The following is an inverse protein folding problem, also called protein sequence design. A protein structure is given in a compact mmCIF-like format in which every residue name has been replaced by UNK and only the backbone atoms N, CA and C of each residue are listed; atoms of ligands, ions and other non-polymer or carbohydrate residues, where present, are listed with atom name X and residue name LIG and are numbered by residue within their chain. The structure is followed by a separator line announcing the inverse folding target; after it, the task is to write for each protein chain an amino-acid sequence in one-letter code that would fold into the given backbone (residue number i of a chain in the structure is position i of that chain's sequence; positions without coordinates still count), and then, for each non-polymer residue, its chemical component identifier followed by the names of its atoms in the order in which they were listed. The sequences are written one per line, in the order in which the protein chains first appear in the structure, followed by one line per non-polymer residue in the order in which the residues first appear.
data_IF_376420303259
#
_entry.id   IF_376420303259
#
_cell.length_a   1.000
_cell.length_b   1.000
_cell.length_c   1.000
_cell.angle_alpha   90.00
_cell.angle_beta   90.00
_cell.angle_gamma   90.00
#
_symmetry.space_group_name_H-M   'P 1'
#
loop_
_entity.id
_entity.type
_entity.pdbx_description
1 polymer ?
#
# COMPACT_ATOMS: atom_id res chain seq x y z
N UNK A 1 -40.50 30.37 26.38
CA UNK A 1 -40.41 31.53 25.52
C UNK A 1 -39.69 30.90 24.30
N UNK A 2 -40.12 30.81 23.28
CA UNK A 2 -40.96 31.33 22.39
C UNK A 2 -40.60 30.55 21.09
N UNK A 3 -41.36 29.57 20.76
CA UNK A 3 -42.53 29.19 19.98
C UNK A 3 -42.82 30.24 18.58
N UNK A 4 -43.07 29.70 18.10
CA UNK A 4 -43.29 30.44 16.74
C UNK A 4 -42.91 30.32 14.98
N UNK A 5 -42.76 30.15 13.86
CA UNK A 5 -44.41 29.95 13.38
C UNK A 5 -44.01 29.68 11.78
N UNK A 6 -43.81 29.17 11.15
CA UNK A 6 -45.30 29.11 9.90
C UNK A 6 -45.12 28.33 9.12
N UNK A 7 -45.88 27.09 8.72
CA UNK A 7 -47.15 27.07 8.25
C UNK A 7 -48.14 28.02 6.96
N UNK A 8 -48.31 27.66 5.74
CA UNK A 8 -49.34 27.51 4.41
C UNK A 8 -48.05 27.90 3.40
N UNK A 9 -48.57 27.55 2.28
CA UNK A 9 -50.22 26.76 1.73
C UNK A 9 -50.29 26.18 0.53
N UNK A 10 -51.19 25.04 0.60
CA UNK A 10 -52.10 24.21 -0.42
C UNK A 10 -52.55 24.85 -1.18
N UNK A 11 -52.23 25.11 -2.45
CA UNK A 11 -53.51 25.61 -3.58
C UNK A 11 -53.66 24.81 -4.30
N UNK A 12 -54.35 24.15 -4.60
CA UNK A 12 -55.49 23.53 -5.86
C UNK A 12 -55.28 24.01 -7.34
N UNK A 13 -55.34 23.47 -8.32
CA UNK A 13 -56.09 23.34 -9.41
C UNK A 13 -55.22 22.99 -10.26
N UNK A 14 -55.23 21.90 -11.53
CA UNK A 14 -56.52 21.55 -12.47
C UNK A 14 -56.32 20.48 -13.06
N UNK A 15 -56.84 19.61 -13.60
CA UNK A 15 -56.50 18.37 -14.49
C UNK A 15 -56.80 19.14 -15.96
N UNK A 16 -55.45 18.50 -16.79
CA UNK A 16 -56.04 18.32 -17.99
C UNK A 16 -55.03 17.69 -19.36
N UNK A 17 -55.39 16.96 -19.58
CA UNK A 17 -54.79 16.86 -20.87
C UNK A 17 -53.21 15.51 -21.11
N UNK A 18 -53.63 14.44 -21.44
CA UNK A 18 -52.51 13.19 -22.04
C UNK A 18 -51.91 14.16 -23.05
N UNK A 19 -50.57 14.02 -23.02
CA UNK A 19 -49.70 13.53 -24.33
C UNK A 19 -48.53 13.18 -24.07
N UNK A 20 -47.90 11.82 -24.09
CA UNK A 20 -46.81 11.46 -23.84
C UNK A 20 -45.45 11.96 -24.24
N UNK A 21 -44.78 12.42 -23.86
CA UNK A 21 -43.29 13.01 -24.47
C UNK A 21 -42.50 12.37 -23.26
N UNK A 22 -41.81 11.33 -23.15
CA UNK A 22 -40.96 10.79 -22.10
C UNK A 22 -39.61 11.61 -22.97
N UNK A 23 -39.27 12.67 -22.44
CA UNK A 23 -37.78 12.68 -22.51
C UNK A 23 -36.60 12.11 -22.44
N UNK A 24 -36.15 11.71 -23.87
CA UNK A 24 -35.29 11.19 -24.15
C UNK A 24 -34.21 11.89 -23.37
N UNK A 25 -33.48 11.06 -22.21
CA UNK A 25 -32.28 11.59 -22.18
C UNK A 25 -31.16 10.76 -23.03
N UNK A 26 -30.41 12.08 -23.79
CA UNK A 26 -29.60 11.79 -24.88
C UNK A 26 -28.46 11.30 -23.61
N UNK A 27 -28.22 10.03 -24.54
CA UNK A 27 -26.85 9.15 -23.80
C UNK A 27 -25.80 9.45 -24.43
N UNK A 28 -25.19 10.82 -24.62
CA UNK A 28 -23.49 10.55 -25.11
C UNK A 28 -22.82 9.95 -24.88
N UNK A 29 -22.66 8.98 -25.61
CA UNK A 29 -21.75 7.50 -25.56
C UNK A 29 -20.28 8.19 -25.48
N UNK A 30 -19.62 8.37 -24.00
CA UNK A 30 -17.87 8.52 -24.19
C UNK A 30 -17.97 7.53 -25.34
N UNK A 31 -16.96 7.73 -25.73
CA UNK A 31 -15.54 6.95 -26.89
C UNK A 31 -14.55 6.14 -25.74
N UNK A 32 -15.24 4.71 -25.22
CA UNK A 32 -14.48 3.92 -24.20
C UNK A 32 -13.52 3.26 -25.15
N UNK A 33 -13.14 3.36 -27.03
CA UNK A 33 -12.13 2.72 -27.30
C UNK A 33 -10.94 3.78 -27.64
N UNK A 34 -11.65 5.29 -27.35
CA UNK A 34 -10.89 6.69 -27.31
C UNK A 34 -9.91 6.58 -26.03
N UNK A 35 -10.12 6.09 -25.07
CA UNK A 35 -9.34 5.93 -23.61
C UNK A 35 -8.29 5.00 -24.00
N UNK A 36 -9.54 3.66 -24.10
CA UNK A 36 -8.55 2.16 -24.36
C UNK A 36 -6.83 2.65 -25.29
N UNK A 37 -7.51 3.26 -26.54
CA UNK A 37 -6.33 3.64 -27.27
C UNK A 37 -4.98 4.60 -26.49
N UNK A 38 -5.77 5.70 -25.65
CA UNK A 38 -5.01 6.51 -25.22
C UNK A 38 -3.80 5.75 -23.92
N UNK A 39 -4.36 5.35 -23.36
CA UNK A 39 -3.87 4.44 -22.12
C UNK A 39 -3.16 3.02 -23.10
N UNK A 40 -3.40 2.60 -23.75
CA UNK A 40 -2.17 1.80 -24.49
C UNK A 40 -0.93 2.56 -25.44
N UNK A 41 -1.18 3.36 -26.19
CA UNK A 41 -0.59 4.59 -26.62
C UNK A 41 0.64 5.15 -25.79
N UNK A 42 0.09 5.79 -24.48
CA UNK A 42 1.02 5.74 -23.19
C UNK A 42 1.79 5.05 -22.58
N UNK A 43 1.29 3.92 -22.23
CA UNK A 43 1.78 2.48 -22.11
C UNK A 43 3.01 2.01 -23.20
N UNK A 44 2.77 2.35 -24.52
CA UNK A 44 4.25 1.77 -25.64
C UNK A 44 5.06 2.49 -25.39
N UNK A 45 4.74 4.04 -25.54
CA UNK A 45 5.56 5.56 -25.94
C UNK A 45 6.51 4.86 -24.59
N UNK A 46 6.25 4.56 -22.99
CA UNK A 46 6.96 4.49 -22.23
C UNK A 46 7.75 3.11 -22.35
N UNK A 47 7.66 2.42 -23.30
CA UNK A 47 8.29 0.83 -23.31
C UNK A 47 9.37 1.35 -24.35
N UNK A 48 9.26 2.31 -24.79
CA UNK A 48 10.51 2.54 -25.92
C UNK A 48 11.26 3.48 -26.01
N UNK A 49 11.87 4.08 -24.92
CA UNK A 49 12.63 5.41 -24.48
C UNK A 49 13.86 5.06 -23.39
N UNK A 50 14.56 3.61 -23.26
CA UNK A 50 15.60 3.21 -22.67
C UNK A 50 16.48 2.63 -23.23
N UNK A 51 17.73 2.97 -23.70
CA UNK A 51 18.81 2.31 -24.20
C UNK A 51 19.65 1.83 -22.44
N UNK A 52 19.69 0.94 -22.32
CA UNK A 52 20.49 0.12 -20.99
C UNK A 52 22.07 0.26 -21.00
N UNK A 53 22.35 1.81 -20.85
CA UNK A 53 24.18 1.76 -20.11
C UNK A 53 24.29 0.34 -19.27
N UNK A 54 25.09 -0.58 -19.40
CA UNK A 54 25.38 -1.46 -18.05
C UNK A 54 26.99 -0.54 -17.90
N UNK A 55 26.99 -0.17 -16.90
CA UNK A 55 28.55 0.57 -16.35
C UNK A 55 28.64 0.05 -14.84
N UNK A 56 29.31 -0.86 -14.49
CA UNK A 56 29.89 -1.18 -13.26
C UNK A 56 30.72 0.14 -12.56
N UNK A 57 30.39 0.50 -11.61
CA UNK A 57 31.20 0.80 -10.74
C UNK A 57 30.93 0.42 -9.28
N UNK A 58 32.01 -0.23 -9.00
CA UNK A 58 31.44 -0.56 -7.22
C UNK A 58 32.21 -0.03 -6.59
N UNK A 59 30.74 0.73 -5.78
CA UNK A 59 31.06 1.91 -4.48
C UNK A 59 29.49 1.28 -3.50
N UNK A 60 30.32 0.88 -2.35
CA UNK A 60 29.92 0.44 -1.15
C UNK A 60 28.89 1.87 -1.01
N UNK A 61 28.08 1.52 -1.09
CA UNK A 61 27.14 2.80 -0.84
C UNK A 61 25.57 2.09 -0.12
N UNK A 62 25.09 2.42 1.32
CA UNK A 62 24.30 1.89 1.81
C UNK A 62 22.78 1.21 0.65
N UNK A 63 22.36 0.44 0.57
CA UNK A 63 20.76 -0.16 -0.04
C UNK A 63 19.87 0.31 0.27
N UNK A 64 19.66 1.70 -0.16
CA UNK A 64 18.45 2.27 0.09
C UNK A 64 17.50 1.50 -0.94
N UNK A 65 16.21 0.32 -0.32
CA UNK A 65 15.47 -0.11 -0.64
C UNK A 65 14.54 0.19 -1.18
N UNK A 66 14.47 1.96 -1.01
CA UNK A 66 13.50 3.15 -2.20
C UNK A 66 14.10 2.90 -3.28
N UNK A 67 12.89 2.90 -4.44
CA UNK A 67 13.50 3.00 -5.53
C UNK A 67 14.08 4.50 -6.10
N UNK A 68 15.31 4.73 -6.47
CA UNK A 68 15.75 5.60 -6.10
C UNK A 68 15.68 7.09 -7.34
N UNK A 69 14.26 6.70 -8.40
CA UNK A 69 13.85 7.75 -9.20
C UNK A 69 12.68 7.04 -9.18
N UNK A 70 12.21 8.05 -8.53
CA UNK A 70 10.78 8.01 -9.03
C UNK A 70 10.55 9.06 -10.26
N UNK A 71 11.06 8.20 -11.48
CA UNK A 71 11.12 8.99 -12.85
C UNK A 71 9.33 9.37 -13.53
N UNK A 72 10.00 10.08 -14.88
CA UNK A 72 8.64 10.46 -15.06
C UNK A 72 7.74 8.86 -15.78
N UNK A 73 8.33 8.03 -15.88
CA UNK A 73 7.96 6.95 -15.77
C UNK A 73 6.54 6.31 -15.23
N UNK A 74 7.53 6.56 -13.44
CA UNK A 74 6.63 6.19 -12.38
C UNK A 74 5.42 7.55 -12.68
N UNK A 75 5.48 8.72 -12.82
CA UNK A 75 4.46 9.61 -11.91
C UNK A 75 3.32 9.36 -13.73
N UNK A 76 3.94 8.88 -14.43
CA UNK A 76 3.13 8.34 -15.71
C UNK A 76 1.97 7.43 -15.22
N UNK A 77 2.53 6.17 -15.11
CA UNK A 77 2.12 4.81 -14.68
C UNK A 77 1.28 5.19 -13.48
N UNK A 78 1.76 5.91 -12.18
CA UNK A 78 0.52 6.57 -11.30
C UNK A 78 -0.62 7.02 -12.04
N UNK A 79 -0.41 8.53 -12.85
CA UNK A 79 -1.34 9.06 -13.46
C UNK A 79 -2.76 7.89 -14.36
N UNK A 80 -1.80 7.34 -14.91
CA UNK A 80 -2.98 5.81 -15.61
C UNK A 80 -3.73 5.08 -14.97
N UNK A 81 -2.81 4.70 -14.14
CA UNK A 81 -3.77 3.72 -13.01
C UNK A 81 -4.83 4.81 -12.22
N UNK A 82 -4.83 5.80 -11.71
CA UNK A 82 -5.57 6.58 -11.21
C UNK A 82 -6.63 6.98 -12.21
N UNK A 83 -6.62 7.28 -13.30
CA UNK A 83 -7.31 7.48 -14.47
C UNK A 83 -8.35 6.57 -14.69
N UNK A 84 -7.55 5.31 -14.47
CA UNK A 84 -8.40 4.13 -14.52
C UNK A 84 -9.15 3.75 -13.95
N UNK A 85 -8.61 3.89 -12.20
CA UNK A 85 -9.80 3.80 -11.12
C UNK A 85 -10.85 4.52 -11.02
N UNK A 86 -10.95 5.67 -11.75
CA UNK A 86 -12.07 7.10 -11.44
C UNK A 86 -12.69 6.49 -12.09
N UNK A 87 -12.41 6.13 -13.70
CA UNK A 87 -13.30 5.29 -14.78
C UNK A 87 -13.73 3.85 -14.44
N UNK A 88 -13.23 3.26 -13.75
CA UNK A 88 -13.96 2.21 -13.28
C UNK A 88 -14.99 2.17 -11.93
N UNK A 89 -14.41 3.36 -10.94
CA UNK A 89 -15.51 3.67 -9.79
C UNK A 89 -16.93 4.13 -10.74
N UNK A 90 -16.35 5.46 -11.68
CA UNK A 90 -17.84 5.70 -12.10
C UNK A 90 -18.80 4.69 -12.86
N UNK A 91 -18.00 3.71 -13.89
CA UNK A 91 -18.45 2.87 -14.69
C UNK A 91 -19.14 1.35 -13.66
N UNK A 92 -18.76 1.40 -12.33
CA UNK A 92 -19.28 0.26 -11.54
C UNK A 92 -20.49 1.21 -10.73
N UNK A 93 -20.64 2.51 -10.41
CA UNK A 93 -21.95 2.80 -9.99
C UNK A 93 -22.71 2.65 -10.98
N UNK A 94 -22.48 3.13 -12.32
CA UNK A 94 -23.28 3.37 -13.10
C UNK A 94 -24.06 2.46 -14.03
N UNK A 95 -23.40 1.13 -13.75
CA UNK A 95 -23.58 -0.03 -13.88
C UNK A 95 -24.18 -0.79 -13.24
N UNK A 96 -24.17 -0.11 -12.00
CA UNK A 96 -24.90 -0.92 -10.64
C UNK A 96 -24.14 -2.46 -10.50
N UNK A 97 -22.70 -2.46 -10.32
CA UNK A 97 -21.90 -3.49 -9.87
C UNK A 97 -20.81 -3.12 -8.86
N UNK A 98 -21.21 -4.24 -8.16
CA UNK A 98 -20.19 -4.42 -7.16
C UNK A 98 -19.03 -4.58 -7.03
N UNK A 99 -19.10 -5.12 -8.10
CA UNK A 99 -17.75 -6.60 -7.97
C UNK A 99 -16.61 -5.24 -9.18
N UNK A 100 -17.20 -4.27 -9.46
CA UNK A 100 -16.56 -3.17 -10.43
C UNK A 100 -16.25 -2.40 -9.43
N UNK A 101 -17.14 -1.98 -8.20
CA UNK A 101 -16.37 -1.00 -7.46
C UNK A 101 -15.74 -1.62 -6.69
N UNK A 102 -15.60 -2.81 -6.13
CA UNK A 102 -14.26 -3.81 -5.19
C UNK A 102 -13.20 -3.84 -5.87
N UNK A 103 -12.99 -3.98 -7.50
CA UNK A 103 -11.73 -4.02 -7.94
C UNK A 103 -11.23 -2.81 -8.36
N UNK A 104 -11.95 -1.27 -8.51
CA UNK A 104 -11.73 0.13 -8.14
C UNK A 104 -11.48 0.18 -6.93
N UNK A 105 -11.69 -0.04 -5.77
CA UNK A 105 -11.12 -0.08 -4.29
C UNK A 105 -10.37 -0.57 -4.06
N UNK A 106 -9.50 -1.48 -4.42
CA UNK A 106 -8.45 -2.00 -4.82
C UNK A 106 -7.19 -1.54 -5.52
N UNK A 107 -7.20 -1.64 -6.76
CA UNK A 107 -6.70 -0.53 -7.21
C UNK A 107 -6.66 1.08 -7.03
N UNK A 108 -7.67 1.19 -5.96
CA UNK A 108 -7.05 2.49 -5.53
C UNK A 108 -6.39 2.83 -4.41
N UNK A 109 -6.36 1.37 -3.72
CA UNK A 109 -5.80 1.52 -2.46
C UNK A 109 -4.09 1.46 -2.56
N UNK A 110 -4.07 0.67 -3.95
CA UNK A 110 -2.48 0.09 -4.63
C UNK A 110 -1.96 1.79 -4.92
N UNK A 111 -2.48 2.47 -5.53
CA UNK A 111 -2.56 3.98 -5.77
C UNK A 111 -2.36 4.79 -4.97
N UNK A 112 -3.07 4.90 -3.83
CA UNK A 112 -2.73 5.27 -2.13
C UNK A 112 -1.31 4.92 -1.56
N UNK A 113 -1.05 3.42 -1.65
CA UNK A 113 -0.24 3.26 -1.20
C UNK A 113 1.31 3.58 -1.72
N UNK A 114 1.44 3.78 -3.23
CA UNK A 114 2.22 4.32 -3.90
C UNK A 114 2.74 5.64 -3.37
N UNK A 115 1.50 6.84 -3.19
CA UNK A 115 1.74 7.94 -3.04
C UNK A 115 2.26 8.26 -1.84
N UNK A 116 1.50 7.34 -0.94
CA UNK A 116 1.77 7.55 0.77
C UNK A 116 3.50 7.22 0.82
N UNK A 117 3.88 5.99 0.45
CA UNK A 117 5.48 5.62 0.26
C UNK A 117 6.36 6.80 -0.17
N UNK A 118 5.81 7.44 -1.27
CA UNK A 118 6.71 8.52 -2.23
C UNK A 118 6.71 9.75 -1.03
N UNK A 119 5.58 9.70 -0.26
CA UNK A 119 5.26 11.27 0.20
C UNK A 119 6.14 10.84 1.48
N UNK A 120 5.82 9.95 2.08
CA UNK A 120 6.43 9.02 3.53
C UNK A 120 8.44 9.68 3.26
N UNK A 121 8.76 9.02 1.91
CA UNK A 121 9.99 8.94 1.24
C UNK A 121 10.87 10.47 0.67
N UNK A 122 9.67 11.23 0.87
CA UNK A 122 10.36 12.84 0.42
C UNK A 122 10.59 13.80 1.92
N UNK A 123 9.25 13.20 2.89
CA UNK A 123 8.91 14.08 4.40
C UNK A 123 10.26 13.29 4.83
N UNK A 124 10.83 11.95 4.79
CA UNK A 124 12.36 11.05 5.82
C UNK A 124 12.91 11.32 5.89
N UNK A 125 13.56 12.66 4.32
CA UNK A 125 14.87 13.21 4.09
C UNK A 125 14.80 14.51 4.48
N UNK A 126 13.73 14.58 4.82
CA UNK A 126 13.67 16.42 5.98
C UNK A 126 14.55 15.96 7.14
N UNK A 127 15.85 17.05 7.45
CA UNK A 127 16.65 16.79 8.76
C UNK A 127 15.61 17.11 9.90
N UNK A 128 16.46 16.56 11.38
CA UNK A 128 15.58 16.59 12.42
C UNK A 128 15.44 18.09 12.96
N UNK A 129 14.36 18.59 13.54
CA UNK A 129 14.27 19.42 14.20
C UNK A 129 14.23 19.60 15.86
N UNK A 130 14.47 20.52 16.53
CA UNK A 130 14.04 20.74 18.15
C UNK A 130 13.21 20.00 18.50
N UNK A 131 11.82 19.82 17.95
CA UNK A 131 10.88 19.29 18.24
C UNK A 131 10.52 17.51 18.12
N UNK A 132 11.13 16.98 16.86
CA UNK A 132 11.32 15.83 16.30
C UNK A 132 12.71 15.92 15.91
N UNK A 133 13.34 14.86 17.08
CA UNK A 133 14.80 14.29 17.22
C UNK A 133 14.93 13.56 16.27
N UNK A 134 14.13 12.19 16.10
CA UNK A 134 14.26 11.15 14.39
C UNK A 134 13.68 12.14 13.20
N UNK A 135 13.49 13.35 13.06
CA UNK A 135 13.10 13.69 12.23
C UNK A 135 11.45 13.12 12.17
N UNK A 136 10.99 12.85 10.38
CA UNK A 136 9.78 12.76 10.04
C UNK A 136 9.60 11.03 10.04
N UNK A 137 10.90 10.30 10.71
CA UNK A 137 10.58 9.10 9.42
C UNK A 137 9.79 8.08 10.03
N UNK A 138 8.79 8.21 11.36
CA UNK A 138 7.83 7.24 11.80
C UNK A 138 6.39 7.74 10.93
N UNK A 139 6.01 8.48 9.99
CA UNK A 139 5.23 9.02 9.14
C UNK A 139 4.86 7.82 8.10
N UNK A 140 6.09 7.42 7.86
CA UNK A 140 5.84 6.67 6.70
C UNK A 140 5.03 4.95 7.75
N UNK A 141 5.21 4.77 8.84
CA UNK A 141 4.49 3.79 9.41
C UNK A 141 3.07 4.15 9.47
N UNK A 142 2.67 5.60 10.03
CA UNK A 142 1.44 6.08 10.64
C UNK A 142 0.46 6.23 9.24
N UNK A 143 1.13 6.53 8.10
CA UNK A 143 0.48 6.50 6.84
C UNK A 143 0.23 4.99 6.19
N UNK A 144 1.53 4.14 6.66
CA UNK A 144 0.83 2.69 5.92
C UNK A 144 -0.74 1.92 7.45
N UNK A 145 -0.26 2.76 7.80
CA UNK A 145 -1.37 2.26 9.00
C UNK A 145 -2.96 2.96 8.64
N UNK A 146 -2.92 4.34 8.20
CA UNK A 146 -4.03 4.74 7.88
C UNK A 146 -4.45 4.15 6.48
N UNK A 147 -3.48 3.94 5.44
CA UNK A 147 -4.01 3.58 4.61
C UNK A 147 -4.35 2.32 4.72
N UNK A 148 -3.89 1.21 5.33
CA UNK A 148 -4.93 -0.08 5.72
C UNK A 148 -6.12 0.09 6.59
N UNK A 149 -6.40 0.93 7.22
CA UNK A 149 -7.63 1.57 7.93
C UNK A 149 -8.52 2.02 7.22
N UNK A 150 -8.16 2.98 6.60
CA UNK A 150 -9.22 3.29 5.04
C UNK A 150 -9.55 2.15 4.21
N UNK A 151 -8.70 1.41 3.54
CA UNK A 151 -9.20 0.40 2.90
C UNK A 151 -9.76 -0.47 3.38
N UNK A 152 -10.41 -1.19 4.58
CA UNK A 152 -10.53 -1.88 5.23
C UNK A 152 -12.11 -1.40 5.58
N UNK A 153 -12.33 -0.33 6.31
CA UNK A 153 -13.58 0.36 6.02
C UNK A 153 -14.03 0.64 4.47
N UNK A 154 -13.47 1.34 3.76
CA UNK A 154 -13.97 1.04 2.05
C UNK A 154 -14.71 -0.78 1.45
N UNK A 155 -13.71 -1.20 1.75
CA UNK A 155 -14.33 -3.02 1.85
C UNK A 155 -15.32 -3.56 2.33
N UNK A 156 -15.26 -2.97 3.73
CA UNK A 156 -16.19 -3.18 4.74
C UNK A 156 -17.24 -2.67 4.33
N UNK A 157 -17.37 -1.77 3.94
CA UNK A 157 -18.90 -0.28 2.89
C UNK A 157 -19.01 -1.63 1.77
N UNK A 158 -18.49 -1.89 1.21
CA UNK A 158 -18.34 -3.21 -0.28
C UNK A 158 -18.95 -4.08 0.02
N UNK A 159 -18.82 -5.14 1.54
CA UNK A 159 -18.65 -5.92 1.45
C UNK A 159 -20.58 -6.23 2.05
N UNK A 160 -20.69 -5.08 3.27
CA UNK A 160 -22.57 -4.93 3.19
C UNK A 160 -23.07 -4.88 2.42
N UNK A 161 -23.03 -4.11 1.39
CA UNK A 161 -23.63 -3.90 0.34
C UNK A 161 -24.02 -4.65 -0.49
N UNK A 162 -23.06 -5.37 -1.18
CA UNK A 162 -23.16 -6.94 -1.45
C UNK A 162 -23.57 -7.98 -0.94
N UNK A 163 -23.47 -8.28 0.55
CA UNK A 163 -24.32 -9.69 1.35
C UNK A 163 -25.71 -8.50 1.55
N UNK A 164 -26.60 -7.21 1.38
CA UNK A 164 -27.65 -6.94 0.83
C UNK A 164 -27.99 -7.48 -0.32
N UNK A 165 -27.08 -7.34 -1.25
CA UNK A 165 -27.96 -7.40 -2.56
C UNK A 165 -28.08 -9.07 -2.90
N UNK A 166 -27.18 -9.59 -2.24
CA UNK A 166 -27.77 -10.94 -1.90
C UNK A 166 -29.33 -11.67 -1.94
N UNK A 167 -29.73 -10.65 -1.23
CA UNK A 167 -31.03 -10.95 -0.72
C UNK A 167 -32.12 -10.36 -1.66
N UNK A 168 -31.47 -9.32 -2.20
CA UNK A 168 -31.82 -8.17 -3.09
C UNK A 168 -31.26 -8.05 -4.23
N UNK A 169 -31.38 -8.97 -5.26
CA UNK A 169 -30.05 -8.93 -6.38
C UNK A 169 -30.71 -7.24 -7.41
N UNK A 170 -29.90 -6.83 -7.93
CA UNK A 170 -30.37 -5.72 -8.36
C UNK A 170 -29.62 -5.73 -10.02
N UNK A 171 -30.68 -4.91 -11.13
CA UNK A 171 -30.38 -5.06 -12.34
C UNK A 171 -28.89 -4.36 -12.40
N UNK A 172 -27.87 -5.43 -13.33
CA UNK A 172 -26.71 -5.15 -13.53
C UNK A 172 -26.36 -4.97 -14.69
N UNK A 173 -25.64 -4.11 -15.26
CA UNK A 173 -25.50 -3.84 -17.05
C UNK A 173 -24.00 -4.86 -17.32
N UNK A 174 -24.33 -5.95 -17.62
CA UNK A 174 -23.45 -6.97 -17.92
C UNK A 174 -22.37 -6.51 -19.14
N UNK A 175 -22.70 -5.78 -19.54
CA UNK A 175 -22.05 -5.29 -20.99
C UNK A 175 -21.13 -4.39 -20.49
N UNK A 176 -21.16 -3.39 -19.61
CA UNK A 176 -20.22 -2.39 -18.41
C UNK A 176 -19.49 -2.88 -18.48
N UNK A 177 -19.63 -3.85 -17.59
CA UNK A 177 -18.61 -4.73 -16.91
C UNK A 177 -17.52 -5.82 -17.12
N UNK A 178 -18.31 -6.03 -18.36
CA UNK A 178 -17.47 -6.85 -18.96
C UNK A 178 -15.98 -6.32 -19.93
N UNK A 179 -16.69 -5.08 -20.59
CA UNK A 179 -15.44 -3.89 -21.31
C UNK A 179 -14.81 -3.21 -20.82
N UNK A 180 -15.67 -2.55 -19.27
CA UNK A 180 -14.61 -1.89 -18.24
C UNK A 180 -13.47 -3.23 -17.71
N UNK A 181 -13.80 -3.86 -17.27
CA UNK A 181 -12.93 -5.18 -16.36
C UNK A 181 -11.36 -5.93 -17.61
N UNK A 182 -12.29 -5.76 -19.02
CA UNK A 182 -11.32 -6.52 -20.05
C UNK A 182 -10.14 -5.35 -20.06
N UNK A 183 -10.38 -3.50 -20.10
CA UNK A 183 -9.65 -3.10 -20.05
C UNK A 183 -8.62 -2.87 -18.97
N UNK A 184 -9.62 -3.25 -17.66
CA UNK A 184 -8.43 -3.76 -16.68
C UNK A 184 -7.47 -4.82 -16.92
N UNK A 185 -8.07 -5.74 -17.75
CA UNK A 185 -6.97 -7.06 -18.17
C UNK A 185 -5.48 -6.62 -18.91
N UNK A 186 -6.14 -5.74 -19.75
CA UNK A 186 -5.50 -4.97 -20.98
C UNK A 186 -4.34 -3.82 -19.98
N UNK A 187 -4.57 -3.50 -19.04
CA UNK A 187 -3.73 -2.41 -18.59
C UNK A 187 -2.48 -3.21 -17.76
N UNK A 188 -3.15 -3.60 -16.48
CA UNK A 188 -2.34 -4.91 -15.84
C UNK A 188 -1.94 -5.71 -16.47
N UNK A 189 -2.25 -6.81 -17.61
CA UNK A 189 -1.36 -7.80 -17.94
C UNK A 189 0.11 -6.79 -18.83
N UNK A 190 -0.91 -5.68 -19.56
CA UNK A 190 0.69 -5.27 -20.51
C UNK A 190 1.95 -4.58 -19.59
N UNK A 191 1.59 -4.00 -18.49
CA UNK A 191 2.29 -3.78 -16.96
C UNK A 191 2.49 -5.24 -16.62
N UNK A 192 2.08 -6.08 -16.30
CA UNK A 192 3.06 -7.58 -15.94
C UNK A 192 3.98 -8.09 -16.66
N UNK A 193 3.68 -8.01 -18.58
CA UNK A 193 4.29 -8.23 -19.48
C UNK A 193 5.76 -7.74 -19.27
N UNK A 194 5.90 -6.24 -19.03
CA UNK A 194 6.87 -5.52 -19.15
C UNK A 194 7.81 -5.93 -17.98
N UNK A 195 7.18 -6.17 -16.70
CA UNK A 195 7.82 -6.82 -15.83
C UNK A 195 8.65 -8.11 -15.87
N UNK A 196 7.66 -9.10 -16.48
CA UNK A 196 8.05 -10.24 -17.40
C UNK A 196 9.45 -10.88 -17.34
N UNK A 197 10.11 -10.15 -18.06
CA UNK A 197 11.60 -10.54 -18.55
C UNK A 197 12.49 -9.88 -17.24
N UNK A 198 12.43 -9.18 -16.11
CA UNK A 198 13.46 -8.90 -15.26
C UNK A 198 13.51 -9.73 -14.48
N UNK A 199 11.68 -10.32 -13.74
CA UNK A 199 11.46 -11.36 -12.66
C UNK A 199 12.46 -12.44 -12.25
N UNK A 200 13.50 -12.79 -12.86
CA UNK A 200 14.01 -13.62 -12.56
C UNK A 200 15.42 -13.36 -11.68
N UNK A 201 15.66 -11.84 -12.21
CA UNK A 201 17.04 -11.58 -11.47
C UNK A 201 16.93 -10.69 -9.87
N UNK A 202 15.37 -10.03 -10.51
CA UNK A 202 15.59 -9.22 -9.39
C UNK A 202 13.94 -9.29 -8.41
N UNK A 203 14.09 -9.60 -7.11
CA UNK A 203 13.16 -9.73 -6.04
C UNK A 203 11.58 -8.64 -6.30
N UNK A 204 12.42 -7.52 -6.52
CA UNK A 204 10.84 -6.26 -6.70
C UNK A 204 10.12 -5.86 -7.90
N UNK A 205 11.06 -7.03 -9.19
CA UNK A 205 10.82 -6.92 -10.32
C UNK A 205 9.77 -8.06 -10.30
N UNK A 206 9.94 -9.08 -9.16
CA UNK A 206 9.19 -10.53 -9.48
C UNK A 206 8.23 -9.97 -8.54
N UNK A 207 8.19 -9.20 -7.45
CA UNK A 207 6.72 -8.68 -6.47
C UNK A 207 5.70 -8.20 -7.34
N UNK A 208 6.44 -6.71 -7.84
CA UNK A 208 5.54 -6.17 -9.20
C UNK A 208 4.58 -7.01 -10.32
N UNK A 209 5.81 -7.72 -10.68
CA UNK A 209 4.94 -9.04 -11.82
C UNK A 209 3.70 -9.84 -11.16
N UNK A 210 3.74 -9.91 -9.88
CA UNK A 210 3.06 -10.65 -9.10
C UNK A 210 1.95 -10.34 -8.82
N UNK A 211 2.09 -9.41 -8.14
CA UNK A 211 1.23 -8.30 -8.18
C UNK A 211 0.09 -7.89 -9.34
N UNK A 212 0.44 -7.35 -10.28
CA UNK A 212 0.09 -7.10 -11.55
C UNK A 212 -0.53 -8.14 -12.26
N UNK A 213 -0.05 -9.49 -12.36
CA UNK A 213 -0.75 -10.75 -12.76
C UNK A 213 -1.89 -11.20 -11.95
N UNK A 214 -1.60 -10.83 -10.74
CA UNK A 214 -3.00 -10.94 -9.70
C UNK A 214 -4.30 -9.45 -9.77
N UNK A 215 -3.87 -8.76 -10.25
CA UNK A 215 -4.79 -7.15 -10.74
C UNK A 215 -5.46 -8.22 -11.93
N UNK A 216 -4.65 -8.44 -12.84
CA UNK A 216 -5.30 -8.74 -14.02
C UNK A 216 -6.21 -9.92 -13.88
N UNK A 217 -5.71 -10.66 -13.00
CA UNK A 217 -6.85 -12.14 -12.85
C UNK A 217 -8.00 -12.58 -12.08
N UNK A 218 -7.85 -10.67 -10.98
CA UNK A 218 -8.91 -10.39 -10.29
C UNK A 218 -9.93 -9.83 -11.47
N UNK A 219 -9.67 -8.58 -12.65
CA UNK A 219 -10.70 -8.02 -13.62
C UNK A 219 -10.64 -9.28 -14.60
N UNK A 220 -10.10 -10.80 -14.58
CA UNK A 220 -10.62 -11.53 -15.35
C UNK A 220 -11.71 -12.31 -14.87
N UNK A 221 -11.39 -12.34 -13.50
CA UNK A 221 -12.69 -13.19 -12.44
C UNK A 221 -13.87 -12.40 -13.24
N UNK A 222 -14.08 -10.89 -13.04
CA UNK A 222 -14.92 -9.87 -13.07
C UNK A 222 -15.52 -9.88 -14.76
N UNK A 223 -14.85 -10.03 -15.45
CA UNK A 223 -14.84 -10.65 -16.64
C UNK A 223 -16.18 -11.92 -16.98
N UNK A 224 -15.62 -12.74 -16.23
CA UNK A 224 -16.50 -14.40 -16.44
C UNK A 224 -17.49 -13.90 -15.79
N UNK A 225 -17.87 -13.42 -14.74
CA UNK A 225 -18.71 -13.13 -14.25
C UNK A 225 -19.58 -12.08 -14.70
N UNK A 226 -19.37 -10.77 -15.43
CA UNK A 226 -20.27 -9.98 -16.34
C UNK A 226 -20.65 -10.85 -17.47
N UNK A 227 -20.12 -12.00 -18.28
CA UNK A 227 -20.31 -12.89 -19.38
C UNK A 227 -21.33 -13.48 -18.88
N UNK A 228 -21.53 -13.93 -17.47
CA UNK A 228 -22.14 -14.94 -17.71
C UNK A 228 -23.81 -14.55 -16.85
N UNK A 229 -23.49 -13.17 -16.63
CA UNK A 229 -24.73 -11.95 -16.15
C UNK A 229 -25.89 -11.94 -17.70
N UNK A 230 -24.94 -11.87 -18.39
CA UNK A 230 -25.21 -11.64 -19.70
C UNK A 230 -25.89 -12.55 -20.56
N UNK A 231 -25.52 -13.70 -20.34
CA UNK A 231 -25.80 -15.50 -20.65
C UNK A 231 -27.18 -15.76 -20.08
N UNK A 232 -26.62 -15.88 -18.70
CA UNK A 232 -27.74 -16.37 -17.54
C UNK A 232 -29.04 -15.97 -16.97
N UNK A 233 -29.05 -14.21 -17.24
CA UNK A 233 -29.56 -13.49 -16.49
C UNK A 233 -28.74 -13.31 -14.63
N UNK A 234 -28.18 -14.43 -14.12
CA UNK A 234 -27.84 -14.43 -12.40
C UNK A 234 -27.14 -13.10 -11.91
N UNK A 235 -28.16 -12.04 -11.88
CA UNK A 235 -27.44 -11.17 -11.58
C UNK A 235 -26.87 -11.28 -9.99
N UNK A 236 -27.02 -12.11 -9.10
CA UNK A 236 -26.56 -12.53 -8.04
C UNK A 236 -24.85 -12.76 -8.14
N UNK A 237 -24.41 -13.56 -9.35
CA UNK A 237 -23.16 -13.42 -9.41
C UNK A 237 -22.36 -12.07 -8.78
N UNK A 238 -22.55 -10.97 -9.63
CA UNK A 238 -22.17 -9.83 -9.66
C UNK A 238 -21.77 -9.32 -7.75
N UNK A 239 -22.39 -9.72 -6.76
CA UNK A 239 -22.13 -9.46 -5.65
C UNK A 239 -21.39 -10.50 -4.51
N UNK A 240 -21.83 -11.68 -5.41
CA UNK A 240 -20.42 -13.02 -5.24
C UNK A 240 -19.02 -12.96 -5.42
N UNK A 241 -19.07 -12.29 -6.94
CA UNK A 241 -17.98 -12.07 -6.99
C UNK A 241 -17.11 -10.56 -6.46
N UNK A 242 -17.94 -10.00 -6.05
CA UNK A 242 -17.31 -8.49 -5.41
C UNK A 242 -16.96 -9.32 -4.28
N UNK A 243 -17.61 -9.89 -3.15
CA UNK A 243 -17.63 -10.82 -1.75
C UNK A 243 -16.64 -11.30 -2.00
N UNK A 244 -16.01 -12.10 -3.14
CA UNK A 244 -14.89 -13.21 -2.97
C UNK A 244 -13.56 -11.60 -3.78
N UNK A 245 -13.83 -10.89 -4.01
CA UNK A 245 -12.91 -9.62 -4.38
C UNK A 245 -12.47 -8.98 -2.77
N UNK A 246 -13.21 -8.60 -2.11
CA UNK A 246 -13.35 -8.09 -0.87
C UNK A 246 -12.45 -9.42 -0.08
N UNK A 247 -12.75 -10.40 0.20
CA UNK A 247 -12.01 -11.44 0.72
C UNK A 247 -10.25 -11.49 0.58
N UNK A 248 -10.01 -11.25 -0.95
CA UNK A 248 -8.72 -11.37 -1.09
C UNK A 248 -8.05 -10.14 -0.79
N UNK A 249 -8.55 -8.69 -0.90
CA UNK A 249 -8.44 -7.58 -0.59
C UNK A 249 -8.10 -7.21 1.14
N UNK A 250 -9.03 -8.03 1.98
CA UNK A 250 -9.43 -8.32 3.16
C UNK A 250 -7.80 -8.75 4.05
N UNK A 251 -7.88 -9.84 3.64
CA UNK A 251 -6.56 -10.79 3.45
C UNK A 251 -5.10 -10.46 3.78
N UNK A 252 -4.89 -9.60 2.73
CA UNK A 252 -3.58 -8.62 1.95
C UNK A 252 -3.74 -7.49 2.99
N UNK A 253 -4.99 -6.52 3.23
CA UNK A 253 -4.99 -5.64 4.27
C UNK A 253 -4.41 -6.08 5.12
N UNK A 254 -5.00 -7.30 5.84
CA UNK A 254 -5.43 -7.34 7.69
C UNK A 254 -3.74 -7.55 7.88
N UNK A 255 -3.07 -8.06 6.95
CA UNK A 255 -1.22 -8.48 7.36
C UNK A 255 -0.95 -6.93 7.39
N UNK A 256 -1.17 -6.07 6.41
CA UNK A 256 -0.29 -4.79 6.67
C UNK A 256 -1.06 -4.02 8.03
N UNK A 257 -2.35 -3.82 8.07
CA UNK A 257 -2.63 -3.26 9.03
C UNK A 257 -1.68 -4.03 10.61
N UNK A 258 -1.54 -5.30 11.04
CA UNK A 258 -1.07 -5.77 11.68
C UNK A 258 1.11 -5.45 11.71
N UNK A 259 1.16 -5.65 10.44
CA UNK A 259 2.36 -5.37 10.95
C UNK A 259 2.80 -3.65 10.87
N UNK A 260 1.39 -2.54 10.59
CA UNK A 260 2.32 -1.25 10.49
C UNK A 260 1.46 -0.88 12.16
N UNK A 261 0.36 -1.71 12.66
CA UNK A 261 0.35 -1.27 14.33
C UNK A 261 1.53 -2.14 15.03
N UNK A 262 2.28 -3.32 14.73
CA UNK A 262 3.33 -4.03 15.06
C UNK A 262 4.69 -2.59 15.11
N UNK A 263 4.57 -2.17 14.11
CA UNK A 263 5.52 -0.90 14.01
C UNK A 263 5.38 -0.09 14.96
N UNK A 264 3.86 0.32 14.96
CA UNK A 264 4.11 1.66 16.29
C UNK A 264 4.39 1.64 17.10
N UNK A 265 3.95 -0.20 17.79
CA UNK A 265 4.38 -0.58 19.48
C UNK A 265 5.78 -0.74 19.60
N UNK A 266 6.80 -0.97 18.61
CA UNK A 266 7.91 -0.91 18.94
C UNK A 266 8.62 -2.34 18.59
N UNK A 267 7.74 -3.12 18.32
CA UNK A 267 7.97 -4.49 18.10
C UNK A 267 9.19 -4.66 17.19
N UNK A 268 10.05 -5.61 17.30
CA UNK A 268 11.33 -6.06 17.10
C UNK A 268 11.03 -6.59 15.76
N UNK A 269 12.04 -5.99 14.49
CA UNK A 269 11.55 -6.14 12.94
C UNK A 269 11.33 -7.54 12.99
N UNK A 270 10.61 -8.30 11.60
CA UNK A 270 10.63 -9.49 11.25
C UNK A 270 11.57 -9.68 10.60
N UNK A 271 12.50 -10.77 11.13
CA UNK A 271 13.53 -11.31 10.43
C UNK A 271 14.80 -11.16 11.64
N UNK A 272 14.87 -10.17 12.37
CA UNK A 272 15.73 -9.84 13.67
C UNK A 272 15.49 -10.70 14.90
N UNK A 273 16.66 -11.33 15.05
CA UNK A 273 16.17 -12.41 16.41
C UNK A 273 17.03 -11.45 17.44
N UNK A 274 16.38 -11.05 18.64
CA UNK A 274 17.41 -10.31 19.39
C UNK A 274 18.11 -10.86 20.58
N UNK A 275 18.11 -12.25 20.16
CA UNK A 275 19.33 -13.60 21.26
C UNK A 275 20.24 -13.14 20.05
N UNK A 276 20.25 -13.08 18.75
CA UNK A 276 21.53 -13.30 17.41
C UNK A 276 22.15 -12.20 17.58
N UNK A 277 21.41 -10.91 18.01
CA UNK A 277 22.08 -9.25 17.89
C UNK A 277 22.85 -9.44 18.96
N UNK A 278 22.15 -10.11 20.69
CA UNK A 278 22.52 -10.08 21.57
C UNK A 278 24.10 -10.93 21.54
N UNK A 279 24.07 -11.97 21.03
CA UNK A 279 25.51 -13.03 20.80
C UNK A 279 26.54 -12.62 20.22
N UNK A 280 26.32 -11.64 18.96
CA UNK A 280 26.80 -11.24 17.69
C UNK A 280 27.85 -9.46 18.91
N UNK A 281 26.83 -8.67 19.46
CA UNK A 281 27.63 -8.15 20.31
C UNK A 281 28.46 -8.48 21.51
N UNK A 282 28.04 -9.40 22.32
CA UNK A 282 28.95 -10.23 23.23
C UNK A 282 29.96 -11.23 22.97
N UNK A 283 30.23 -11.28 21.84
CA UNK A 283 31.52 -11.97 21.18
C UNK A 283 32.12 -10.95 20.36
N UNK A 284 32.29 -9.61 20.81
CA UNK A 284 33.02 -8.21 20.32
C UNK A 284 34.38 -8.03 21.68
N UNK A 285 35.67 -7.95 21.11
CA UNK A 285 36.55 -8.16 22.16
C UNK A 285 36.19 -7.30 23.17
N UNK A 286 36.32 -7.74 24.44
CA UNK A 286 36.48 -6.88 26.22
C UNK A 286 35.01 -6.71 26.19
N UNK A 287 34.08 -7.23 25.57
CA UNK A 287 32.78 -7.07 26.00
C UNK A 287 32.19 -8.41 26.91
N UNK A 288 32.02 -8.20 28.00
CA UNK A 288 31.28 -9.12 29.47
C UNK A 288 30.15 -9.58 29.23
N UNK A 289 29.23 -8.51 28.89
CA UNK A 289 27.84 -8.55 28.94
C UNK A 289 27.45 -7.44 28.07
N UNK A 290 26.48 -8.11 27.28
CA UNK A 290 25.32 -7.05 26.99
C UNK A 290 23.83 -7.12 27.54
N UNK A 291 22.95 -5.70 28.12
CA UNK A 291 22.18 -5.67 28.38
C UNK A 291 21.27 -4.27 27.91
N UNK A 292 19.90 -3.98 28.38
CA UNK A 292 19.24 -3.05 28.06
C UNK A 292 18.50 -2.91 26.37
N UNK A 293 18.84 -4.24 25.79
CA UNK A 293 18.94 -4.31 23.79
C UNK A 293 17.66 -4.44 23.53
N UNK A 294 17.19 -3.45 22.89
CA UNK A 294 16.11 -2.73 22.36
C UNK A 294 16.06 -2.75 20.85
N UNK A 295 15.30 -3.05 20.00
CA UNK A 295 15.61 -3.18 18.47
C UNK A 295 14.23 -2.84 17.92
N UNK A 296 13.78 -1.67 17.19
CA UNK A 296 12.49 -1.36 16.64
C UNK A 296 12.34 -0.23 15.42
N UNK A 297 11.57 -0.53 14.76
CA UNK A 297 12.04 0.38 13.23
C UNK A 297 11.64 2.14 13.99
N UNK A 298 12.34 2.60 13.09
CA UNK A 298 12.54 4.10 13.04
C UNK A 298 11.23 4.33 11.84
N UNK A 299 11.66 3.59 11.07
CA UNK A 299 10.17 3.55 9.72
C UNK A 299 10.14 2.71 9.18
N UNK A 300 9.17 2.29 8.04
CA UNK A 300 9.04 1.20 7.32
C UNK A 300 10.59 0.67 7.02
N UNK A 301 11.36 1.38 6.67
CA UNK A 301 13.22 0.92 5.54
C UNK A 301 13.81 1.17 7.15
N UNK A 302 13.81 1.89 8.14
CA UNK A 302 14.77 2.21 8.92
C UNK A 302 14.97 1.74 10.27
N UNK A 303 15.24 0.60 10.52
CA UNK A 303 15.45 0.02 11.67
C UNK A 303 16.71 0.74 12.91
N UNK A 304 16.44 0.67 14.44
CA UNK A 304 16.94 1.50 15.30
C UNK A 304 17.40 0.75 15.86
N UNK A 305 18.27 0.33 17.47
CA UNK A 305 18.76 -0.45 18.16
C UNK A 305 19.58 0.71 19.26
N UNK A 306 19.11 0.34 20.55
CA UNK A 306 20.13 0.99 21.88
C UNK A 306 20.33 -0.61 22.42
N UNK A 307 21.71 -0.39 23.12
CA UNK A 307 21.82 -1.18 23.95
C UNK A 307 23.33 -0.77 24.89
N UNK A 308 23.25 -1.53 26.02
CA UNK A 308 24.73 -1.55 26.75
C UNK A 308 25.42 -2.87 26.48
N UNK A 309 26.72 -2.13 26.53
CA UNK A 309 28.15 -3.00 26.74
C UNK A 309 29.02 -3.45 27.46
N UNK A 310 29.04 -4.36 28.66
CA UNK A 310 29.60 -3.85 29.80
C UNK A 310 31.21 -4.29 29.62
N UNK A 311 32.12 -3.45 29.53
CA UNK A 311 33.43 -3.42 29.40
C UNK A 311 34.40 -3.17 30.12
N UNK A 312 34.61 -3.82 31.05
CA UNK A 312 35.69 -4.18 32.27
C UNK A 312 36.95 -3.03 31.95
N UNK A 313 37.66 -3.17 30.77
CA UNK A 313 38.64 -2.14 30.29
C UNK A 313 38.63 -1.17 29.75
N UNK A 314 37.13 -0.53 29.81
CA UNK A 314 36.28 0.53 28.64
C UNK A 314 36.32 0.38 27.66
N UNK A 315 36.14 1.68 26.95
CA UNK A 315 35.86 1.64 25.44
C UNK A 315 36.71 1.70 25.21
N UNK A 316 37.08 0.95 24.09
CA UNK A 316 39.13 0.92 23.24
C UNK A 316 38.72 2.09 22.09
N UNK A 317 37.92 2.81 22.07
CA UNK A 317 37.52 4.23 21.15
C UNK A 317 36.30 4.19 20.05
N UNK A 318 36.80 5.38 19.84
CA UNK A 318 35.70 5.64 18.45
C UNK A 318 35.80 4.16 17.12
N UNK A 319 36.84 3.50 16.78
CA UNK A 319 37.10 2.63 15.87
C UNK A 319 35.88 1.38 16.27
N UNK A 320 36.04 0.68 17.35
CA UNK A 320 35.38 -0.02 18.31
C UNK A 320 33.50 0.09 17.83
N UNK A 321 33.55 1.47 18.29
CA UNK A 321 31.77 1.99 17.90
C UNK A 321 31.59 1.66 16.23
N UNK A 322 32.49 2.26 15.69
CA UNK A 322 32.13 2.27 14.34
C UNK A 322 31.97 0.71 13.69
N UNK A 323 33.34 -0.34 14.00
CA UNK A 323 32.74 -1.47 13.82
C UNK A 323 31.70 -2.51 14.27
N UNK A 324 31.72 -2.03 15.38
CA UNK A 324 30.28 -2.53 16.13
C UNK A 324 29.10 -2.06 15.33
N UNK A 325 29.03 -1.29 15.05
CA UNK A 325 28.03 -0.46 13.90
C UNK A 325 28.00 -0.72 12.72
N UNK A 326 29.25 -1.10 12.12
CA UNK A 326 29.34 -1.75 10.36
C UNK A 326 28.91 -3.17 10.64
N UNK A 327 29.00 -4.35 11.86
CA UNK A 327 28.97 -5.54 12.01
C UNK A 327 27.10 -5.59 12.35
N UNK A 328 26.44 -4.63 12.86
CA UNK A 328 25.24 -4.52 13.44
C UNK A 328 24.09 -4.32 11.57
N UNK A 329 24.82 -3.35 10.67
CA UNK A 329 24.62 -2.97 9.43
C UNK A 329 24.45 -3.69 8.80
N UNK A 330 25.40 -4.64 8.75
CA UNK A 330 25.53 -5.73 7.56
C UNK A 330 25.00 -6.82 7.88
N UNK A 331 24.96 -7.23 8.98
CA UNK A 331 24.31 -8.88 9.47
C UNK A 331 22.86 -8.44 9.98
N UNK A 332 22.59 -7.06 10.33
CA UNK A 332 21.26 -7.49 10.80
C UNK A 332 20.59 -6.39 10.13
N UNK A 333 20.97 -5.54 9.15
CA UNK A 333 20.29 -4.36 8.89
C UNK A 333 19.72 -2.97 9.39
N UNK A 334 20.53 -3.07 10.55
CA UNK A 334 20.25 -2.33 11.79
C UNK A 334 21.11 -0.42 11.40
N UNK A 335 20.27 0.45 10.57
CA UNK A 335 21.44 0.75 10.30
C UNK A 335 21.76 2.46 11.11
N UNK A 336 20.64 2.50 12.28
CA UNK A 336 21.27 3.21 13.70
C UNK A 336 20.77 2.64 14.89
N UNK A 337 22.44 2.58 15.56
CA UNK A 337 22.77 2.16 16.81
C UNK A 337 23.21 3.08 17.69
N UNK A 338 22.24 2.66 18.95
CA UNK A 338 23.29 3.86 20.04
C UNK A 338 24.04 2.85 21.04
N UNK A 339 24.97 2.75 21.18
CA UNK A 339 25.75 1.79 22.28
C UNK A 339 26.00 2.32 23.00
N UNK A 340 25.82 2.19 24.58
CA UNK A 340 26.53 2.82 25.91
C UNK A 340 27.53 1.33 26.42
N UNK A 341 28.34 2.24 26.86
CA UNK A 341 29.11 1.15 27.62
C UNK A 341 29.87 1.92 28.55
N UNK A 342 29.75 0.54 29.55
CA UNK A 342 29.97 0.33 31.11
C UNK A 342 31.05 -0.05 31.47
N UNK A 343 31.96 0.10 32.76
CA UNK A 343 33.08 -0.75 33.19
C UNK A 343 32.20 -1.54 33.72
N UNK A 344 30.85 -2.34 34.45
CA UNK A 344 30.65 -2.91 35.31
C UNK A 344 30.93 -2.62 37.35
N UNK A 345 31.58 -1.62 37.10
CA UNK A 345 32.19 -1.16 38.06
C UNK A 345 31.01 -1.20 39.29
N UNK A 346 31.18 -0.66 40.37
CA UNK A 346 30.44 -1.07 41.84
C UNK A 346 28.76 -0.11 41.90
N UNK A 347 28.75 0.42 40.75
CA UNK A 347 27.43 0.68 40.54
C UNK A 347 26.35 -0.01 39.26
N UNK A 348 25.42 -0.68 40.03
CA UNK A 348 24.69 -1.66 39.22
C UNK A 348 23.61 -0.63 38.15
N UNK A 349 23.58 -0.77 37.04
CA UNK A 349 22.62 -0.10 35.61
C UNK A 349 21.59 -0.27 36.54
N UNK A 350 20.64 1.01 36.35
CA UNK A 350 19.46 0.86 36.78
C UNK A 350 18.55 0.07 35.63
N UNK A 351 19.00 0.39 34.68
CA UNK A 351 18.39 -0.88 33.47
C UNK A 351 18.92 -1.91 32.90
N UNK A 352 19.57 -2.50 34.16
CA UNK A 352 20.44 -4.11 33.84
C UNK A 352 19.40 -5.05 34.37
N UNK A 353 18.37 -4.83 34.94
CA UNK A 353 17.21 -6.31 34.84
C UNK A 353 16.61 -5.97 33.34
N UNK A 354 16.45 -7.66 32.86
CA UNK A 354 15.55 -7.66 31.77
C UNK A 354 13.89 -6.88 31.71
N UNK A 355 13.36 -6.42 32.58
CA UNK A 355 11.80 -6.30 32.89
C UNK A 355 12.28 -4.31 32.89
N UNK A 356 13.58 -3.93 33.01
CA UNK A 356 13.17 -2.32 33.29
C UNK A 356 13.58 -1.64 32.10
N UNK A 357 12.27 -0.82 31.86
CA UNK A 357 12.40 0.06 30.42
C UNK A 357 12.28 1.44 30.91
#
# INVERSE_FOLDING_TARGET
MHRHILSIAATKVGEAGSSGHRPRLYRRKFPLQLIAAAAMGAILSVAGSQPMSADHDHHHGAHNHAPANFGRAFLIGTLLNLGFVGIEAVYGLTANSMALLADAGHNLSDVLGLLIAWGAASISRRAPTQHYSYGFRRTSILAALFNALFLLVAIGAIAFEAIHRLGNPQPVMGKTVMVVATIGILVNGATAWLFARGRKGDINIRAAFLHMASDAAVSAGVVVSGLLIIRTGWTWLDPVTSLAIVAVIFFGTWGLLKSSVAMSLDRVPDGIAPAEVEQSLAALPGVTRVHDLHVWHLSTTDVALTCHLVMPGGCPGDRFLHDAGEMLHDRFEIGHATIQVERGDDEACRQAASHTV
#
